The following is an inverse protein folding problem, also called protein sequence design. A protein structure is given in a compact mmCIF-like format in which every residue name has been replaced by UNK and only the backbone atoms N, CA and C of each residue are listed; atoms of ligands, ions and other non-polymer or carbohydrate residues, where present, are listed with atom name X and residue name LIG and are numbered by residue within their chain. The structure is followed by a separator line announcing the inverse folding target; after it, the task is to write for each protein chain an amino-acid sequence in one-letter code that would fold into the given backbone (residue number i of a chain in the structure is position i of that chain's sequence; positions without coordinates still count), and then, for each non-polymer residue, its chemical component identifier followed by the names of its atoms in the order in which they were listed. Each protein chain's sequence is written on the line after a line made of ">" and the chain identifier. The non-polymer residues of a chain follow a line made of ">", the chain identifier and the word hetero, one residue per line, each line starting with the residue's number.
data_IF_967156026308
#
_entry.id   IF_967156026308
#
_cell.length_a   1.000
_cell.length_b   1.000
_cell.length_c   1.000
_cell.angle_alpha   90.00
_cell.angle_beta   90.00
_cell.angle_gamma   90.00
#
_symmetry.space_group_name_H-M   'P 1'
#
loop_
_entity.id
_entity.type
_entity.pdbx_description
1 polymer ?
#
# COMPACT_ATOMS: atom_id res chain seq x y z
N UNK A 1 10.81 74.62 33.09
CA UNK A 1 10.00 72.99 33.88
C UNK A 1 9.46 72.24 33.41
N UNK A 2 9.44 70.70 33.51
CA UNK A 2 9.84 69.76 32.02
C UNK A 2 8.31 69.03 32.31
N UNK A 3 8.33 67.98 31.70
CA UNK A 3 8.22 66.51 31.26
C UNK A 3 6.20 66.41 31.13
N UNK A 4 5.81 65.49 30.33
CA UNK A 4 6.06 64.52 30.37
C UNK A 4 5.66 64.03 28.87
N UNK A 5 6.46 63.32 27.80
CA UNK A 5 6.51 62.09 26.96
C UNK A 5 6.18 61.01 27.60
N UNK A 6 4.93 61.01 27.72
CA UNK A 6 4.20 59.09 27.38
C UNK A 6 3.88 59.11 26.61
N UNK A 7 4.60 58.44 25.49
CA UNK A 7 4.50 56.67 25.60
C UNK A 7 3.46 56.09 24.45
N UNK A 8 3.73 56.65 23.31
CA UNK A 8 3.41 55.17 21.97
C UNK A 8 3.58 54.38 22.73
N UNK A 9 2.68 53.10 22.98
CA UNK A 9 3.05 51.94 23.15
C UNK A 9 2.50 51.42 21.50
N UNK A 10 3.88 50.93 21.08
CA UNK A 10 3.89 50.23 20.27
C UNK A 10 2.83 48.63 20.48
N UNK A 11 1.49 49.04 20.37
CA UNK A 11 0.50 47.81 20.71
C UNK A 11 0.24 46.50 19.50
N UNK A 12 1.27 47.00 18.43
CA UNK A 12 1.07 46.24 17.03
C UNK A 12 2.18 45.18 16.81
N UNK A 13 3.04 44.89 17.26
CA UNK A 13 4.06 44.03 17.71
C UNK A 13 4.01 42.64 18.11
N UNK A 14 3.26 42.79 19.66
CA UNK A 14 2.52 42.17 20.14
C UNK A 14 1.54 41.09 19.53
N UNK A 15 0.59 41.23 19.25
CA UNK A 15 -0.63 40.62 18.43
C UNK A 15 -0.06 40.04 17.51
N UNK A 16 0.91 40.69 16.45
CA UNK A 16 1.62 39.88 15.84
C UNK A 16 2.29 38.72 15.64
N UNK A 17 3.28 38.72 17.04
CA UNK A 17 3.86 37.51 17.57
C UNK A 17 3.22 36.54 17.96
N UNK A 18 1.74 36.60 18.35
CA UNK A 18 0.56 36.31 19.47
C UNK A 18 0.14 35.23 18.37
N UNK A 19 -0.49 35.85 16.86
CA UNK A 19 -1.09 35.59 15.53
C UNK A 19 0.03 33.93 15.60
N UNK A 20 1.01 34.27 14.85
CA UNK A 20 1.91 33.77 14.37
C UNK A 20 2.32 32.18 15.40
N UNK A 21 2.28 32.35 16.61
CA UNK A 21 2.13 31.40 17.15
C UNK A 21 1.09 30.35 17.58
N UNK A 22 -0.20 30.83 17.54
CA UNK A 22 -1.83 30.41 17.65
C UNK A 22 -1.32 29.70 15.94
N UNK A 23 -1.09 30.64 14.95
CA UNK A 23 -0.81 29.35 13.16
C UNK A 23 0.65 28.49 13.24
N UNK A 24 1.18 28.29 14.68
CA UNK A 24 2.71 27.32 14.40
C UNK A 24 1.24 26.70 14.88
N UNK A 25 1.18 26.53 16.36
CA UNK A 25 0.62 25.50 17.09
C UNK A 25 -0.61 24.86 16.50
N UNK A 26 -1.53 25.73 15.54
CA UNK A 26 -2.58 24.65 14.45
C UNK A 26 -2.14 24.05 13.27
N UNK A 27 -0.61 24.49 12.97
CA UNK A 27 0.14 23.31 12.02
C UNK A 27 0.48 22.34 12.80
N UNK A 28 1.19 22.39 13.33
CA UNK A 28 1.81 21.30 14.75
C UNK A 28 0.63 20.25 14.82
N UNK A 29 -0.58 20.52 15.35
CA UNK A 29 -1.97 19.70 15.68
C UNK A 29 -2.77 19.03 14.13
N UNK A 30 -2.55 20.27 13.79
CA UNK A 30 -2.50 19.38 12.18
C UNK A 30 -1.64 18.31 11.75
N UNK A 31 -0.21 18.70 11.83
CA UNK A 31 0.68 17.57 11.72
C UNK A 31 1.11 16.63 12.55
N UNK A 32 0.27 16.31 13.93
CA UNK A 32 0.09 15.07 14.75
C UNK A 32 -0.84 14.59 14.24
N UNK A 33 -2.07 15.13 13.95
CA UNK A 33 -3.05 14.36 13.30
C UNK A 33 -2.81 13.67 12.06
N UNK A 34 -2.63 14.52 11.24
CA UNK A 34 -2.00 13.46 9.75
C UNK A 34 -0.74 12.22 10.05
N UNK A 35 0.06 12.44 11.04
CA UNK A 35 1.06 11.53 11.48
C UNK A 35 0.16 10.28 11.72
N UNK A 36 -0.60 10.48 12.75
CA UNK A 36 -1.30 9.63 13.76
C UNK A 36 -2.20 8.49 12.37
N UNK A 37 -2.87 8.90 11.44
CA UNK A 37 -3.53 8.81 10.39
C UNK A 37 -2.77 8.06 9.50
N UNK A 38 -1.40 8.17 8.98
CA UNK A 38 -0.12 7.06 8.47
C UNK A 38 0.03 6.37 9.32
N UNK A 39 0.44 6.47 10.54
CA UNK A 39 0.83 5.19 10.85
C UNK A 39 -0.10 4.34 11.24
N UNK A 40 -1.60 4.91 11.42
CA UNK A 40 -2.86 3.55 11.10
C UNK A 40 -2.76 3.25 10.04
N UNK A 41 -2.69 3.79 9.11
CA UNK A 41 -2.83 3.31 7.63
C UNK A 41 -1.77 2.31 7.34
N UNK A 42 -0.39 2.33 7.98
CA UNK A 42 0.78 2.05 7.67
C UNK A 42 0.50 0.36 8.24
N UNK A 43 -0.13 0.37 9.41
CA UNK A 43 -0.11 -0.36 10.49
C UNK A 43 -1.24 -1.38 9.44
N UNK A 44 -2.74 -0.82 9.48
CA UNK A 44 -3.48 -1.49 7.99
C UNK A 44 -2.88 -2.23 6.78
N UNK A 45 -2.13 -1.49 6.12
CA UNK A 45 -1.74 -2.27 4.94
C UNK A 45 -0.69 -3.41 5.20
N UNK A 46 0.32 -3.41 6.67
CA UNK A 46 1.02 -4.32 7.32
C UNK A 46 0.15 -5.62 7.32
N UNK A 47 -0.82 -5.51 8.16
CA UNK A 47 -1.52 -6.50 8.36
C UNK A 47 -2.16 -7.43 7.23
N UNK A 48 -2.80 -6.43 6.01
CA UNK A 48 -3.45 -7.18 4.99
C UNK A 48 -2.24 -7.44 4.14
N UNK A 49 -0.96 -7.00 4.36
CA UNK A 49 0.18 -7.81 3.34
C UNK A 49 0.50 -9.14 4.32
N UNK A 50 0.43 -9.30 5.17
CA UNK A 50 0.86 -10.76 6.41
C UNK A 50 -0.25 -11.58 5.75
N UNK A 51 -1.21 -11.61 5.88
CA UNK A 51 -2.94 -11.85 5.88
C UNK A 51 -2.75 -12.57 4.43
N UNK A 52 -2.32 -11.68 3.20
CA UNK A 52 -2.43 -12.06 1.94
C UNK A 52 -1.08 -12.71 1.74
N UNK A 53 0.22 -12.50 2.04
CA UNK A 53 1.15 -13.84 2.31
C UNK A 53 1.12 -15.34 2.85
N UNK A 54 0.34 -15.22 4.18
CA UNK A 54 -0.15 -16.44 4.63
C UNK A 54 -1.12 -16.84 4.02
N UNK A 55 -2.16 -16.32 2.99
CA UNK A 55 -3.03 -17.65 2.38
C UNK A 55 -1.97 -17.75 0.92
N UNK A 56 -1.19 -17.00 0.38
CA UNK A 56 -0.49 -17.34 -0.84
C UNK A 56 0.31 -18.75 -0.25
N UNK A 57 0.96 -18.79 0.93
CA UNK A 57 2.07 -20.06 1.64
C UNK A 57 0.63 -21.07 2.34
N UNK A 58 -0.10 -20.87 2.23
CA UNK A 58 -1.24 -21.61 2.59
C UNK A 58 -1.57 -22.80 1.17
N UNK A 59 -1.98 -21.95 -0.23
CA UNK A 59 -1.76 -22.49 -0.84
C UNK A 59 -0.65 -23.50 -1.94
N UNK A 60 0.35 -23.70 -0.54
CA UNK A 60 1.89 -23.63 -1.02
C UNK A 60 2.34 -23.28 -1.98
N UNK A 61 2.57 -21.90 -2.41
CA UNK A 61 3.56 -20.78 -3.38
C UNK A 61 3.94 -20.18 -2.17
N UNK A 62 5.24 -19.69 -2.94
CA UNK A 62 6.16 -18.75 -2.25
C UNK A 62 5.46 -17.22 -2.71
N UNK A 63 5.13 -16.39 -1.45
CA UNK A 63 4.66 -14.76 -2.54
C UNK A 63 6.04 -14.27 -2.92
N UNK A 64 7.10 -14.41 -2.61
CA UNK A 64 8.28 -14.15 -3.44
C UNK A 64 7.94 -14.10 -5.08
N UNK A 65 7.77 -15.52 -5.10
CA UNK A 65 8.08 -16.39 -6.75
C UNK A 65 6.36 -16.99 -6.93
N UNK A 66 5.63 -16.01 -7.07
CA UNK A 66 4.18 -16.34 -7.19
C UNK A 66 4.24 -16.17 -8.72
N UNK A 67 4.27 -15.33 -9.47
CA UNK A 67 4.83 -15.37 -10.87
C UNK A 67 5.28 -16.18 -11.78
N UNK A 68 6.46 -16.52 -11.21
CA UNK A 68 7.32 -17.78 -11.42
C UNK A 68 6.37 -19.33 -11.15
N UNK A 69 5.87 -19.64 -10.32
CA UNK A 69 5.07 -20.64 -9.83
C UNK A 69 4.03 -20.94 -11.20
N UNK A 70 3.04 -19.62 -11.22
CA UNK A 70 2.20 -19.50 -11.83
C UNK A 70 2.86 -20.11 -13.71
N UNK A 71 4.05 -19.84 -13.94
CA UNK A 71 4.43 -19.74 -15.29
C UNK A 71 4.86 -21.30 -15.38
N UNK A 72 4.98 -21.98 -14.59
CA UNK A 72 5.80 -23.68 -14.11
C UNK A 72 3.99 -24.16 -14.37
N UNK A 73 3.59 -23.90 -13.55
CA UNK A 73 2.01 -24.54 -13.65
C UNK A 73 1.21 -24.43 -14.76
N UNK A 74 1.43 -23.08 -15.31
CA UNK A 74 0.98 -22.97 -17.17
C UNK A 74 1.64 -23.88 -18.19
N UNK A 75 2.71 -24.17 -17.60
CA UNK A 75 3.82 -25.15 -18.90
C UNK A 75 3.48 -26.69 -18.20
N UNK A 76 3.41 -26.76 -17.36
CA UNK A 76 2.91 -28.26 -16.80
C UNK A 76 1.29 -28.79 -17.38
N UNK A 77 0.51 -27.50 -17.59
CA UNK A 77 -0.99 -27.99 -17.54
C UNK A 77 -0.29 -28.08 -19.13
N UNK A 78 0.16 -27.48 -20.00
CA UNK A 78 0.04 -27.42 -21.52
C UNK A 78 0.94 -28.64 -21.80
N UNK A 79 1.85 -29.05 -21.30
CA UNK A 79 2.15 -30.37 -21.58
C UNK A 79 1.44 -31.87 -20.92
N UNK A 80 0.82 -31.40 -20.06
CA UNK A 80 -0.09 -32.49 -19.26
C UNK A 80 -1.64 -33.13 -20.92
N UNK A 81 -1.99 -31.09 -21.11
CA UNK A 81 -3.10 -31.73 -22.50
C UNK A 81 -2.24 -32.26 -23.59
N UNK A 82 -0.99 -31.43 -24.22
CA UNK A 82 -0.28 -32.76 -25.35
C UNK A 82 0.01 -33.56 -25.27
N UNK A 83 0.02 -34.36 -23.55
CA UNK A 83 0.45 -35.95 -24.09
C UNK A 83 -1.25 -36.61 -23.79
N UNK A 84 -2.21 -35.94 -23.12
CA UNK A 84 -3.53 -36.31 -23.33
C UNK A 84 -4.09 -36.77 -24.74
N UNK A 85 -3.76 -35.55 -25.84
CA UNK A 85 -3.99 -35.32 -27.07
C UNK A 85 -3.19 -36.45 -28.08
N UNK A 86 -2.04 -36.60 -27.66
CA UNK A 86 -1.17 -37.93 -28.28
C UNK A 86 -1.89 -39.76 -27.86
N UNK A 87 -2.40 -39.54 -26.46
CA UNK A 87 -2.76 -40.58 -26.18
C UNK A 87 -4.48 -41.18 -26.64
N UNK A 88 -4.86 -39.78 -27.02
CA UNK A 88 -6.04 -39.71 -27.52
C UNK A 88 -6.56 -39.96 -29.27
N UNK A 89 -5.25 -39.33 -29.95
CA UNK A 89 -4.86 -39.22 -31.40
C UNK A 89 -5.29 -41.21 -32.12
N UNK A 90 -4.40 -42.20 -31.35
CA UNK A 90 -4.64 -43.54 -32.24
C UNK A 90 -6.11 -43.97 -32.12
N UNK A 91 -6.85 -43.82 -31.11
CA UNK A 91 -8.11 -43.79 -30.79
C UNK A 91 -8.95 -43.18 -31.69
N UNK A 92 -8.76 -41.88 -31.98
CA UNK A 92 -9.58 -41.25 -33.01
C UNK A 92 -9.42 -41.50 -34.27
N UNK A 93 -8.15 -41.61 -35.05
CA UNK A 93 -7.76 -42.19 -36.13
C UNK A 93 -8.38 -43.64 -36.34
N UNK A 94 -8.93 -44.31 -35.46
CA UNK A 94 -9.51 -45.66 -35.70
C UNK A 94 -11.15 -45.37 -35.56
N UNK A 95 -11.70 -44.57 -35.14
CA UNK A 95 -13.16 -43.78 -35.26
C UNK A 95 -13.04 -42.96 -36.42
N UNK A 96 -12.29 -42.10 -36.79
CA UNK A 96 -12.59 -41.52 -37.71
C UNK A 96 -12.19 -41.87 -39.00
N UNK A 97 -12.45 -43.30 -39.42
CA UNK A 97 -12.09 -43.98 -40.87
C UNK A 97 -13.10 -44.65 -41.42
N UNK A 98 -14.28 -44.64 -40.10
CA UNK A 98 -15.35 -45.48 -40.09
C UNK A 98 -16.72 -44.81 -40.43
#
# INVERSE_FOLDING_TARGET
>A
MPSKALSGVNVNGANGAEVKLNELKARIERAKTARIQAEERKAAAERRLQELEAQIRELGVDPENVEEEIARLDREINEKIARIEELLAPFEEMVGNA
#
